data_IF_955285937827
#
_entry.id   IF_955285937827
#
_cell.length_a   1.000
_cell.length_b   1.000
_cell.length_c   1.000
_cell.angle_alpha   90.00
_cell.angle_beta   90.00
_cell.angle_gamma   90.00
#
_symmetry.space_group_name_H-M   'P 1'
#
loop_
_entity.id
_entity.type
_entity.pdbx_description
1 polymer ?
#
# COMPACT_ATOMS: atom_id res chain seq x y z
N UNK A 1 -7.65 8.25 -18.63
CA UNK A 1 -7.11 7.16 -17.34
C UNK A 1 -7.32 7.67 -16.10
N UNK A 2 -7.84 7.58 -15.16
CA UNK A 2 -8.13 8.57 -13.53
C UNK A 2 -6.48 7.77 -12.73
N UNK A 3 -6.20 8.88 -12.43
CA UNK A 3 -4.84 9.36 -11.94
C UNK A 3 -4.55 9.54 -10.38
N UNK A 4 -6.04 9.80 -9.73
CA UNK A 4 -6.20 10.11 -8.30
C UNK A 4 -7.04 8.67 -7.31
N UNK A 5 -6.25 8.40 -6.44
CA UNK A 5 -6.72 7.21 -5.73
C UNK A 5 -7.36 7.94 -4.73
N UNK A 6 -8.13 6.84 -4.26
CA UNK A 6 -8.89 7.41 -3.37
C UNK A 6 -9.20 6.36 -2.21
N UNK A 7 -8.48 6.52 -1.22
CA UNK A 7 -7.84 5.93 -0.52
C UNK A 7 -8.44 5.57 1.02
N UNK A 8 -8.74 4.89 1.94
CA UNK A 8 -8.23 4.95 3.32
C UNK A 8 -8.01 4.30 4.54
N UNK A 9 -7.46 3.98 5.43
CA UNK A 9 -6.80 3.13 5.99
C UNK A 9 -8.10 2.85 7.55
N UNK A 10 -8.04 1.85 8.41
CA UNK A 10 -8.29 1.64 9.41
C UNK A 10 -7.44 1.04 10.19
N UNK A 11 -6.83 1.30 11.39
CA UNK A 11 -5.79 0.68 11.69
C UNK A 11 -5.97 0.18 12.83
N UNK A 12 -5.51 -0.90 13.67
CA UNK A 12 -5.35 -1.87 14.65
C UNK A 12 -6.69 -2.78 14.70
N UNK A 13 -6.97 -3.15 13.36
CA UNK A 13 -8.16 -4.03 13.44
C UNK A 13 -8.24 -5.64 14.03
N UNK A 14 -8.99 -6.01 14.32
CA UNK A 14 -9.95 -7.49 14.30
C UNK A 14 -9.49 -8.34 12.92
N UNK A 15 -8.72 -9.01 12.76
CA UNK A 15 -9.00 -9.52 11.46
C UNK A 15 -9.52 -10.70 11.25
N UNK A 16 -9.75 -10.96 12.67
CA UNK A 16 -10.85 -12.24 12.34
C UNK A 16 -12.11 -11.41 12.56
N UNK A 17 -12.08 -11.03 13.35
CA UNK A 17 -13.90 -10.45 13.36
C UNK A 17 -13.99 -9.70 12.15
N UNK A 18 -13.02 -8.89 11.06
CA UNK A 18 -13.38 -8.42 9.72
C UNK A 18 -13.55 -9.49 8.90
N UNK A 19 -12.89 -10.30 8.78
CA UNK A 19 -13.11 -11.06 7.51
C UNK A 19 -14.11 -11.97 7.72
N UNK A 20 -14.74 -12.42 8.99
CA UNK A 20 -15.80 -12.93 9.43
C UNK A 20 -17.06 -12.25 8.69
N UNK A 21 -16.88 -10.51 8.88
CA UNK A 21 -17.61 -9.90 8.48
C UNK A 21 -18.13 -9.60 7.20
N UNK A 22 -16.82 -9.52 6.59
CA UNK A 22 -16.44 -9.69 4.69
C UNK A 22 -17.30 -11.20 3.86
N UNK A 23 -16.98 -12.10 5.12
CA UNK A 23 -17.83 -12.89 4.26
C UNK A 23 -19.24 -12.66 4.34
N UNK A 24 -19.79 -12.58 5.48
CA UNK A 24 -21.58 -12.55 5.73
C UNK A 24 -22.02 -11.05 4.83
N UNK A 25 -21.09 -10.56 4.64
CA UNK A 25 -21.67 -8.68 3.50
C UNK A 25 -21.26 -9.52 1.70
N UNK A 26 -20.69 -10.68 2.00
CA UNK A 26 -20.79 -10.98 0.59
C UNK A 26 -19.98 -10.56 -0.28
N UNK A 27 -18.64 -10.15 0.38
CA UNK A 27 -17.49 -9.88 -0.53
C UNK A 27 -16.41 -10.87 -0.90
N UNK A 28 -16.13 -10.77 -2.05
CA UNK A 28 -15.43 -11.81 -3.00
C UNK A 28 -14.14 -11.63 -2.45
N UNK A 29 -13.58 -12.59 -1.85
CA UNK A 29 -12.42 -13.09 -1.56
C UNK A 29 -11.54 -13.25 -2.85
N UNK A 30 -10.23 -12.46 -2.79
CA UNK A 30 -9.12 -12.69 -4.45
C UNK A 30 -8.07 -13.61 -3.69
N UNK A 31 -7.74 -13.80 -2.80
CA UNK A 31 -6.53 -14.69 -2.19
C UNK A 31 -5.59 -13.52 -1.19
N UNK A 32 -4.84 -14.15 -0.56
CA UNK A 32 -3.70 -13.53 0.26
C UNK A 32 -2.28 -13.59 -0.91
N UNK A 33 -1.56 -12.59 -0.89
CA UNK A 33 -0.21 -12.75 -1.88
C UNK A 33 1.04 -12.30 -0.42
N UNK A 34 2.05 -12.45 -0.60
CA UNK A 34 3.17 -11.99 -0.63
C UNK A 34 3.40 -10.42 -1.55
N UNK A 35 3.30 -9.64 -1.13
CA UNK A 35 3.80 -8.41 -2.01
C UNK A 35 4.99 -7.90 -1.70
N UNK A 36 6.39 -8.41 -2.92
CA UNK A 36 7.98 -7.84 -3.02
C UNK A 36 8.03 -6.51 -3.82
N UNK A 37 9.00 -5.36 -2.82
CA UNK A 37 8.64 -4.18 -3.04
C UNK A 37 10.21 -3.64 -3.73
N UNK A 38 10.57 -3.24 -4.29
CA UNK A 38 11.72 -2.23 -4.61
C UNK A 38 11.63 -1.01 -4.79
N UNK A 39 11.66 0.07 -3.56
CA UNK A 39 11.40 1.56 -3.49
C UNK A 39 12.65 2.40 -3.75
N UNK A 40 12.35 3.26 -5.13
CA UNK A 40 13.19 3.58 -5.34
C UNK A 40 13.48 5.26 -5.45
N UNK A 41 13.91 5.85 -5.18
CA UNK A 41 14.10 7.61 -5.22
C UNK A 41 15.56 8.10 -5.80
N UNK A 42 15.57 9.53 -5.76
CA UNK A 42 16.70 10.15 -6.25
C UNK A 42 17.57 10.01 -5.64
N UNK A 43 18.69 10.02 -6.17
CA UNK A 43 20.22 9.95 -5.58
C UNK A 43 20.26 10.53 -4.14
N UNK A 44 19.70 11.78 -3.94
CA UNK A 44 19.62 12.71 -3.50
C UNK A 44 18.10 13.42 -1.91
N UNK A 45 17.45 12.26 -2.75
CA UNK A 45 16.84 11.51 -1.81
C UNK A 45 15.31 12.54 -1.80
N UNK A 46 15.76 13.43 -2.52
CA UNK A 46 14.79 14.66 -2.25
C UNK A 46 13.17 14.09 -2.73
N UNK A 47 13.11 13.38 -3.15
CA UNK A 47 11.62 12.48 -3.73
C UNK A 47 11.25 12.39 -2.35
N UNK A 48 11.72 11.54 -1.95
CA UNK A 48 11.23 11.25 -0.32
C UNK A 48 10.84 11.68 0.64
N UNK A 49 11.25 13.19 0.49
CA UNK A 49 11.00 14.24 1.48
C UNK A 49 9.94 15.33 0.70
N UNK A 50 9.48 14.95 -0.70
CA UNK A 50 8.26 15.33 -1.44
C UNK A 50 7.22 13.72 -1.51
N UNK A 51 7.53 13.26 -0.68
CA UNK A 51 6.35 12.28 -0.23
C UNK A 51 6.23 11.23 -1.73
N UNK A 52 6.77 11.36 -2.79
CA UNK A 52 6.64 11.05 -3.70
C UNK A 52 8.19 9.53 -4.58
N UNK A 53 7.79 8.46 -4.92
CA UNK A 53 8.80 6.98 -5.42
C UNK A 53 8.17 6.67 -6.69
N UNK A 54 9.03 5.80 -6.79
CA UNK A 54 9.06 4.88 -7.92
C UNK A 54 8.87 3.64 -7.20
N UNK A 55 8.14 2.82 -7.39
CA UNK A 55 8.12 1.10 -6.74
C UNK A 55 7.81 0.24 -7.76
N UNK A 56 9.16 -1.00 -7.66
CA UNK A 56 8.34 -2.22 -8.99
C UNK A 56 7.59 -2.86 -7.46
N UNK A 57 6.73 -3.86 -7.79
CA UNK A 57 5.79 -4.31 -7.22
C UNK A 57 5.91 -6.25 -7.54
N UNK A 58 6.13 -7.30 -7.07
CA UNK A 58 6.08 -8.29 -7.66
C UNK A 58 5.06 -9.08 -7.04
N UNK A 59 4.23 -9.26 -7.11
CA UNK A 59 2.97 -9.86 -6.31
C UNK A 59 2.64 -11.38 -7.05
N UNK A 60 3.30 -11.66 -5.89
CA UNK A 60 3.50 -13.56 -5.70
C UNK A 60 4.04 -13.86 -6.75
N UNK A 61 3.81 -15.43 -8.27
CA UNK A 61 4.03 -14.87 -8.69
C UNK A 61 3.28 -15.40 -10.55
N UNK A 62 1.83 -13.87 -9.64
CA UNK A 62 0.71 -13.62 -11.02
C UNK A 62 1.35 -11.96 -11.53
N UNK A 63 1.91 -11.12 -11.08
CA UNK A 63 2.50 -9.74 -11.90
C UNK A 63 3.83 -9.06 -11.14
N UNK A 64 4.35 -8.36 -11.99
CA UNK A 64 5.23 -7.74 -11.96
C UNK A 64 4.37 -5.82 -12.40
N UNK A 65 4.70 -4.68 -11.42
CA UNK A 65 4.17 -3.23 -11.86
C UNK A 65 5.58 -2.63 -11.65
N UNK A 66 5.68 -1.50 -12.18
CA UNK A 66 6.07 -0.37 -11.59
C UNK A 66 5.04 0.77 -11.71
N UNK A 67 5.50 1.39 -10.37
CA UNK A 67 4.35 2.49 -9.74
C UNK A 67 5.07 3.70 -9.84
N UNK A 68 4.86 4.71 -10.78
CA UNK A 68 4.99 6.40 -9.81
C UNK A 68 3.99 6.46 -9.32
N UNK A 69 4.04 7.14 -7.90
CA UNK A 69 3.76 7.55 -6.73
C UNK A 69 3.93 8.93 -6.01
N UNK A 70 3.04 9.71 -5.74
CA UNK A 70 3.31 11.30 -5.45
C UNK A 70 1.80 11.46 -4.34
N UNK A 71 2.23 11.77 -3.49
CA UNK A 71 1.01 12.42 -2.30
C UNK A 71 1.33 13.86 -2.20
N UNK A 72 0.04 14.77 -2.76
CA UNK A 72 0.67 15.85 -2.54
C UNK A 72 -0.14 16.66 -1.06
N UNK A 73 -1.57 16.10 -1.00
CA UNK A 73 -2.19 15.83 0.70
C UNK A 73 -2.31 14.83 1.21
N UNK A 74 -2.35 14.91 2.79
CA UNK A 74 -3.29 13.67 3.01
C UNK A 74 -5.12 13.97 3.82
N UNK A 75 -5.27 14.03 2.31
CA UNK A 75 -6.79 13.64 2.01
C UNK A 75 -7.13 12.14 1.41
N UNK A 76 -7.99 12.13 1.34
CA UNK A 76 -9.18 10.78 0.71
C UNK A 76 -8.37 10.65 -0.68
N UNK A 77 -8.47 11.58 -1.33
CA UNK A 77 -8.16 11.96 -2.96
C UNK A 77 -6.64 12.49 -3.00
N UNK A 78 -5.83 12.17 -1.63
CA UNK A 78 -4.33 13.30 -2.19
C UNK A 78 -3.31 12.41 -2.61
N UNK A 79 -3.82 11.32 -3.53
CA UNK A 79 -2.69 10.38 -4.35
C UNK A 79 -2.42 10.21 -5.27
N UNK A 80 -1.44 10.75 -6.01
CA UNK A 80 -1.31 10.75 -7.73
C UNK A 80 -0.36 9.38 -8.07
N UNK A 81 -1.32 8.15 -9.16
CA UNK A 81 -0.17 7.18 -9.08
C UNK A 81 -0.60 6.79 -10.52
N UNK A 82 0.64 6.44 -11.39
CA UNK A 82 0.77 6.38 -12.88
C UNK A 82 1.35 4.36 -12.56
N UNK A 83 0.65 3.60 -12.94
CA UNK A 83 1.20 1.97 -12.87
C UNK A 83 1.37 1.47 -14.26
N UNK A 84 2.32 1.03 -14.73
CA UNK A 84 2.34 0.13 -15.54
C UNK A 84 2.73 -1.54 -15.16
N UNK A 85 2.52 -2.50 -16.10
CA UNK A 85 2.56 -3.69 -15.75
C UNK A 85 4.27 -4.37 -16.80
N UNK A 86 4.82 -4.45 -16.05
CA UNK A 86 6.34 -5.08 -16.81
C UNK A 86 6.33 -6.46 -16.25
N UNK A 87 7.01 -7.12 -17.44
CA UNK A 87 7.47 -8.89 -16.98
C UNK A 87 8.38 -9.20 -15.98
N UNK A 88 9.45 -8.35 -15.86
CA UNK A 88 10.71 -9.00 -15.34
C UNK A 88 10.98 -7.63 -13.87
N UNK A 89 10.49 -8.12 -12.73
CA UNK A 89 11.11 -7.04 -11.47
C UNK A 89 12.85 -6.94 -11.13
N UNK A 90 13.71 -7.79 -11.40
CA UNK A 90 15.35 -7.68 -11.06
C UNK A 90 15.55 -6.83 -12.66
N UNK A 91 15.20 -7.14 -13.78
CA UNK A 91 16.09 -6.55 -15.00
C UNK A 91 15.02 -4.94 -15.00
N UNK A 92 13.69 -4.46 -13.85
CA UNK A 92 13.47 -3.25 -13.76
C UNK A 92 14.41 -2.43 -13.16
N UNK A 93 14.97 -3.43 -11.92
CA UNK A 93 15.66 -2.85 -10.98
C UNK A 93 16.87 -2.58 -11.15
N UNK A 94 17.67 -2.93 -12.45
CA UNK A 94 18.57 -3.01 -13.05
C UNK A 94 18.85 -2.14 -13.57
N UNK A 95 17.88 -1.60 -14.63
CA UNK A 95 17.45 -0.96 -15.55
C UNK A 95 17.48 1.08 -14.42
N UNK A 96 17.08 0.58 -13.90
CA UNK A 96 16.62 2.01 -12.96
C UNK A 96 18.14 2.22 -12.07
N UNK A 97 18.86 1.30 -11.86
CA UNK A 97 20.40 1.62 -11.36
C UNK A 97 21.45 1.98 -12.35
N UNK A 98 21.11 1.26 -13.61
CA UNK A 98 22.07 1.73 -14.69
C UNK A 98 21.62 3.70 -15.53
N UNK A 99 20.27 3.85 -15.00
CA UNK A 99 20.46 5.64 -15.33
C UNK A 99 20.41 5.96 -14.41
N UNK A 100 21.15 5.97 -12.91
CA UNK A 100 21.28 6.83 -12.14
C UNK A 100 20.03 6.60 -10.83
N UNK A 101 19.49 5.78 -11.01
CA UNK A 101 18.00 5.70 -9.94
C UNK A 101 18.28 4.37 -9.41
N UNK A 102 18.92 4.10 -7.91
CA UNK A 102 19.65 3.25 -7.70
C UNK A 102 18.32 2.88 -6.90
N UNK A 103 17.78 1.26 -6.90
CA UNK A 103 17.29 0.52 -5.92
C UNK A 103 17.92 1.27 -4.43
N UNK A 104 16.19 1.73 -3.58
CA UNK A 104 16.54 2.23 -1.82
C UNK A 104 16.55 1.25 -0.88
N UNK A 105 15.12 1.09 -1.06
CA UNK A 105 14.67 -0.10 0.12
C UNK A 105 13.92 -1.41 -0.49
N UNK A 106 14.28 -2.29 0.38
CA UNK A 106 13.49 -3.66 -0.27
C UNK A 106 12.31 -3.82 1.21
N UNK A 107 11.03 -3.96 0.70
CA UNK A 107 9.99 -4.17 1.31
C UNK A 107 9.30 -5.54 1.10
N UNK A 108 8.73 -6.14 2.39
CA UNK A 108 7.72 -6.74 2.25
C UNK A 108 6.47 -6.64 2.66
N UNK A 109 5.50 -7.11 1.90
CA UNK A 109 4.11 -7.19 3.13
C UNK A 109 3.11 -8.42 2.49
N UNK A 110 2.21 -8.68 3.60
CA UNK A 110 1.19 -9.73 2.96
C UNK A 110 0.29 -9.04 2.53
N UNK A 111 -0.80 -8.94 1.80
CA UNK A 111 -1.91 -8.27 1.57
C UNK A 111 -3.10 -9.75 1.09
N UNK A 112 -3.97 -9.43 2.06
CA UNK A 112 -5.43 -10.34 1.20
C UNK A 112 -6.17 -9.84 1.02
N UNK A 113 -6.75 -9.87 -0.37
CA UNK A 113 -7.86 -8.64 -1.08
C UNK A 113 -8.69 -9.17 -1.38
N UNK A 114 -10.06 -8.48 -0.78
CA UNK A 114 -11.35 -8.34 -1.03
C UNK A 114 -12.05 -7.23 -1.69
N UNK A 115 -12.70 -8.01 -2.84
CA UNK A 115 -13.82 -6.97 -3.06
C UNK A 115 -15.28 -6.90 -2.74
N UNK A 116 -15.63 -5.64 -2.63
CA UNK A 116 -17.38 -5.48 -2.10
C UNK A 116 -17.84 -3.83 -3.05
N UNK A 117 -18.85 -3.77 -3.85
CA UNK A 117 -19.24 -2.84 -4.17
C UNK A 117 -18.52 -2.07 -5.07
N UNK A 118 -17.85 -2.42 -5.85
CA UNK A 118 -16.89 -1.66 -6.10
C UNK A 118 -15.48 -1.26 -5.36
N UNK A 119 -15.69 -1.38 -4.28
CA UNK A 119 -14.41 -1.16 -3.52
C UNK A 119 -13.30 -2.16 -3.75
N UNK A 120 -12.16 -1.86 -3.36
CA UNK A 120 -11.59 -3.06 -3.01
C UNK A 120 -10.69 -2.41 -1.66
N UNK A 121 -10.65 -3.76 -0.87
CA UNK A 121 -10.70 -4.00 0.60
C UNK A 121 -8.95 -4.88 0.71
N UNK A 122 -8.00 -4.50 1.52
CA UNK A 122 -6.47 -5.17 1.36
C UNK A 122 -6.31 -4.73 2.92
N UNK A 123 -6.33 -6.22 3.52
CA UNK A 123 -5.92 -6.67 4.63
C UNK A 123 -4.54 -6.76 4.01
N UNK A 124 -3.66 -5.32 4.65
CA UNK A 124 -2.23 -5.43 5.08
C UNK A 124 -1.56 -5.57 6.51
N UNK A 125 -0.40 -6.79 6.08
CA UNK A 125 0.03 -7.37 7.14
C UNK A 125 1.38 -6.55 6.70
N UNK A 126 2.22 -5.60 7.62
CA UNK A 126 3.73 -5.39 7.20
C UNK A 126 5.08 -5.82 8.53
N UNK A 127 6.26 -5.71 8.07
CA UNK A 127 6.81 -6.35 9.57
C UNK A 127 6.67 -5.14 10.57
N UNK A 128 6.81 -5.80 11.71
CA UNK A 128 6.55 -4.82 13.43
C UNK A 128 5.66 -4.13 13.64
N UNK A 129 4.45 -4.00 12.76
CA UNK A 129 2.96 -3.08 13.19
C UNK A 129 2.16 -3.34 13.23
N UNK A 130 1.18 -3.95 13.91
CA UNK A 130 -0.30 -4.30 13.81
C UNK A 130 -0.77 -4.46 12.20
N UNK A 131 -1.58 -5.55 12.31
CA UNK A 131 -2.33 -5.35 10.92
C UNK A 131 -3.16 -4.29 10.54
N UNK A 132 -3.69 -3.70 9.56
CA UNK A 132 -4.68 -2.56 9.31
C UNK A 132 -5.00 -3.52 7.77
N UNK A 133 -6.45 -2.60 7.88
CA UNK A 133 -7.44 -2.46 6.31
C UNK A 133 -7.18 -1.10 5.69
N UNK A 134 -6.97 -1.37 4.35
CA UNK A 134 -7.20 0.06 3.46
C UNK A 134 -8.59 -0.65 2.22
N UNK A 135 -9.42 0.59 2.35
CA UNK A 135 -9.89 0.81 1.26
C UNK A 135 -9.73 1.33 0.17
N UNK A 136 -9.89 1.62 -1.02
CA UNK A 136 -9.54 1.88 -1.92
C UNK A 136 -10.59 1.97 -3.33
N UNK A 137 -11.70 3.11 -3.77
CA UNK A 137 -12.57 2.93 -4.38
C UNK A 137 -12.69 3.91 -5.43
N UNK A 138 -13.91 4.74 -6.38
CA UNK A 138 -14.36 5.59 -7.13
C UNK A 138 -14.71 7.17 -6.21
N UNK A 139 -14.90 6.62 -5.21
CA UNK A 139 -15.49 8.02 -4.38
C UNK A 139 -15.25 7.94 -2.40
N UNK A 140 -15.30 9.03 -1.73
CA UNK A 140 -15.28 8.90 -0.86
C UNK A 140 -16.59 8.07 -0.07
N UNK A 141 -17.79 8.47 -0.31
CA UNK A 141 -19.28 8.18 -0.43
C UNK A 141 -19.41 6.44 -0.29
N UNK A 142 -18.35 6.24 -1.54
CA UNK A 142 -18.59 4.66 -1.74
C UNK A 142 -17.35 3.92 -0.83
N UNK A 143 -15.94 4.26 -0.10
CA UNK A 143 -16.06 4.27 0.75
C UNK A 143 -16.11 4.43 1.66
N UNK A 144 -17.25 5.31 2.56
CA UNK A 144 -18.19 5.16 3.71
C UNK A 144 -18.80 4.04 3.83
N UNK A 145 -19.77 3.92 2.72
CA UNK A 145 -20.73 2.71 2.58
C UNK A 145 -19.99 1.42 3.14
N UNK A 146 -19.09 1.31 2.41
CA UNK A 146 -18.06 0.13 2.69
C UNK A 146 -17.54 0.04 4.05
N UNK A 147 -17.23 0.97 4.59
CA UNK A 147 -16.78 1.18 5.96
C UNK A 147 -17.65 0.79 6.95
N UNK A 148 -18.97 1.42 7.10
CA UNK A 148 -20.55 0.82 7.76
C UNK A 148 -20.77 -0.37 7.58
N UNK A 149 -20.41 -0.84 6.01
CA UNK A 149 -21.09 -2.46 5.93
C UNK A 149 -19.93 -3.78 6.30
N UNK A 150 -19.22 -3.02 7.00
CA UNK A 150 -17.57 -3.82 7.68
C UNK A 150 -17.80 -3.57 9.03
N UNK A 151 -18.89 -2.56 9.80
CA UNK A 151 -18.47 -2.17 11.31
C UNK A 151 -17.65 -1.46 11.96
N UNK A 152 -16.64 -0.55 10.57
CA UNK A 152 -15.80 0.46 10.80
C UNK A 152 -16.12 1.48 11.03
N UNK A 153 -15.76 2.51 12.07
CA UNK A 153 -16.12 3.62 12.22
C UNK A 153 -15.63 4.70 11.14
N UNK A 154 -15.67 5.50 10.54
CA UNK A 154 -15.55 6.38 9.63
C UNK A 154 -14.60 7.53 10.60
N UNK A 155 -14.82 7.96 11.31
CA UNK A 155 -14.25 8.34 12.39
C UNK A 155 -12.64 8.35 12.68
N UNK A 156 -12.24 7.07 12.51
CA UNK A 156 -11.27 6.42 12.88
C UNK A 156 -10.35 6.55 11.38
N UNK A 157 -11.24 6.21 10.26
CA UNK A 157 -10.11 6.31 8.93
C UNK A 157 -8.64 7.29 9.13
N UNK A 158 -8.21 7.09 8.61
CA UNK A 158 -6.63 7.29 8.41
C UNK A 158 -6.30 7.27 6.76
N UNK A 159 -5.80 8.66 6.61
CA UNK A 159 -5.98 9.34 4.97
C UNK A 159 -4.07 9.00 4.60
N UNK A 160 -3.08 8.95 5.97
CA UNK A 160 -1.26 9.34 5.59
C UNK A 160 -1.28 8.12 5.13
N UNK A 161 0.25 7.74 4.19
CA UNK A 161 0.40 7.13 3.42
C UNK A 161 1.22 5.77 4.91
N UNK A 162 0.99 4.57 3.98
CA UNK A 162 2.08 3.56 4.70
C UNK A 162 3.34 4.26 5.44
N UNK A 163 4.55 4.96 4.79
CA UNK A 163 5.13 5.35 5.05
C UNK A 163 5.29 6.16 6.84
N UNK A 164 4.26 7.24 6.31
CA UNK A 164 4.20 8.00 7.40
C UNK A 164 3.42 7.23 8.90
N UNK A 165 2.48 6.24 8.62
CA UNK A 165 1.45 5.72 9.16
C UNK A 165 2.88 4.81 10.15
N UNK A 166 3.50 3.99 9.64
CA UNK A 166 5.11 3.56 10.00
C UNK A 166 5.63 3.95 11.31
N UNK A 167 5.94 5.56 10.43
CA UNK A 167 7.30 6.23 11.41
C UNK A 167 6.53 6.85 12.71
N UNK A 168 5.15 7.53 12.22
CA UNK A 168 4.79 8.71 13.18
C UNK A 168 3.68 8.02 14.37
N UNK A 169 3.20 6.42 13.81
CA UNK A 169 1.91 6.56 14.58
C UNK A 169 2.98 4.87 15.24
N UNK A 170 3.85 4.52 14.80
CA UNK A 170 4.53 3.23 15.06
C UNK A 170 5.92 3.58 15.96
N UNK A 171 6.41 4.94 16.00
CA UNK A 171 7.69 4.80 15.81
C UNK A 171 9.18 4.12 14.92
N UNK A 172 9.11 4.20 13.97
CA UNK A 172 9.75 2.83 12.59
C UNK A 172 10.16 3.47 12.31
N UNK A 173 11.93 4.20 12.25
CA UNK A 173 12.42 4.65 11.13
C UNK A 173 12.73 4.57 9.79
N UNK A 174 11.23 3.85 9.17
CA UNK A 174 11.18 2.99 8.19
C UNK A 174 12.34 3.71 6.56
N UNK A 175 12.10 4.87 6.72
CA UNK A 175 13.05 5.70 5.41
C UNK A 175 14.53 5.96 6.26
N UNK A 176 14.73 5.10 6.73
CA UNK A 176 16.26 4.86 6.95
C UNK A 176 16.67 3.10 6.62
N UNK A 177 15.96 2.71 6.58
CA UNK A 177 16.12 0.94 6.78
C UNK A 177 16.11 0.77 5.25
N UNK A 178 16.99 -0.26 4.67
CA UNK A 178 17.34 -0.84 3.49
C UNK A 178 16.85 -1.88 3.02
N UNK A 179 16.17 -2.48 4.13
CA UNK A 179 15.49 -3.65 4.01
C UNK A 179 14.31 -3.68 5.30
N UNK A 180 12.82 -3.78 4.70
CA UNK A 180 11.47 -3.54 5.72
C UNK A 180 10.84 -5.10 5.33
N UNK A 181 11.25 -6.43 5.80
CA UNK A 181 11.20 -7.31 5.15
C UNK A 181 10.74 -8.38 6.07
N UNK A 182 9.97 -9.82 6.26
CA UNK A 182 9.68 -10.07 7.33
C UNK A 182 10.57 -11.24 7.79
N UNK A 183 12.00 -11.10 7.09
CA UNK A 183 13.31 -11.90 8.02
C UNK A 183 14.11 -10.22 8.25
N UNK A 184 13.98 -9.87 7.80
CA UNK A 184 14.89 -7.92 8.29
C UNK A 184 14.43 -7.53 8.01
N UNK A 185 14.81 -6.23 9.29
CA UNK A 185 14.41 -4.89 9.10
C UNK A 185 15.51 -4.04 10.00
N UNK A 186 16.19 -3.47 8.97
CA UNK A 186 17.71 -2.90 9.18
C UNK A 186 17.63 -1.46 8.28
#
# INVERSE_FOLDING_TARGET
MNTKEIECRFLEIDVEALKKRLAEVGAKDEGELLLDEAIIYDPELKWRDEERFLRIRKSGDKSTTLTYKEHSTHTVDGTYELELNIDYFEKAKLLFEKIGLPFFRHNQKRRHKFKLDGVTIDIDTWPMIPTYVELEGESEEALKKVAEMLDLDWKDADFHNARWMIENKYNIPVSTFRHFTFEKCE
#
